data_IF_838728490617
#
_entry.id   IF_838728490617
#
_cell.length_a   1.000
_cell.length_b   1.000
_cell.length_c   1.000
_cell.angle_alpha   90.00
_cell.angle_beta   90.00
_cell.angle_gamma   90.00
#
_symmetry.space_group_name_H-M   'P 1'
#
loop_
_entity.id
_entity.type
_entity.pdbx_description
1 polymer ?
#
# COMPACT_ATOMS: atom_id res chain seq x y z
N UNK A 1 23.24 -5.30 10.07
CA UNK A 1 23.42 -6.37 9.09
C UNK A 1 22.50 -5.96 7.83
N UNK A 2 23.59 -6.11 6.97
CA UNK A 2 22.40 -5.88 5.68
C UNK A 2 21.59 -7.06 5.37
N UNK A 3 20.64 -6.74 4.57
CA UNK A 3 19.37 -7.77 4.15
C UNK A 3 20.02 -8.69 2.82
N UNK A 4 20.24 -9.64 3.67
CA UNK A 4 20.54 -10.69 2.44
C UNK A 4 19.31 -11.65 2.16
N UNK A 5 19.67 -12.35 1.18
CA UNK A 5 18.64 -13.57 0.79
C UNK A 5 17.25 -13.13 0.01
N UNK A 6 16.21 -14.35 0.29
CA UNK A 6 14.96 -14.32 -0.46
C UNK A 6 14.27 -12.92 0.11
N UNK A 7 13.41 -11.87 -0.17
CA UNK A 7 12.66 -11.10 0.13
C UNK A 7 11.75 -11.16 -0.86
N UNK A 8 10.26 -11.45 -0.32
CA UNK A 8 9.16 -11.80 -1.13
C UNK A 8 7.87 -10.46 -0.51
N UNK A 9 8.02 -9.82 -1.51
CA UNK A 9 7.03 -8.65 -1.32
C UNK A 9 5.20 -8.99 -1.98
N UNK A 10 4.32 -9.05 -0.68
CA UNK A 10 2.86 -9.30 -1.35
C UNK A 10 2.26 -8.04 -1.15
N UNK A 11 1.98 -7.16 -2.46
CA UNK A 11 0.92 -5.65 -2.70
C UNK A 11 -0.49 -7.06 -2.81
N UNK A 12 -1.20 -6.43 -1.63
CA UNK A 12 -2.65 -7.23 -2.01
C UNK A 12 -3.87 -5.56 -2.70
N UNK A 13 -3.69 -5.62 -3.71
CA UNK A 13 -4.83 -4.86 -4.21
C UNK A 13 -6.35 -4.88 -4.62
N UNK A 14 -7.04 -3.95 -4.92
CA UNK A 14 -8.20 -4.16 -5.10
C UNK A 14 -8.71 -5.29 -6.18
N UNK A 15 -8.34 -5.04 -7.09
CA UNK A 15 -8.55 -5.73 -8.12
C UNK A 15 -7.08 -7.09 -8.99
N UNK A 16 -6.70 -6.41 -8.23
CA UNK A 16 -5.22 -8.11 -8.20
C UNK A 16 -4.24 -7.89 -7.00
N UNK A 17 -3.79 -8.64 -7.06
CA UNK A 17 -2.86 -9.28 -5.85
C UNK A 17 -1.75 -9.46 -7.09
N UNK A 18 -0.38 -8.88 -6.13
CA UNK A 18 0.68 -8.78 -6.89
C UNK A 18 1.72 -9.79 -5.98
N UNK A 19 2.81 -10.50 -6.33
CA UNK A 19 3.80 -10.95 -5.38
C UNK A 19 5.41 -10.57 -5.85
N UNK A 20 6.27 -10.42 -5.83
CA UNK A 20 7.63 -10.23 -5.97
C UNK A 20 8.33 -10.74 -5.24
N UNK A 21 9.45 -11.66 -5.75
CA UNK A 21 10.50 -12.00 -5.03
C UNK A 21 11.66 -11.29 -5.47
N UNK A 22 12.83 -10.88 -4.65
CA UNK A 22 13.73 -10.71 -4.85
C UNK A 22 15.08 -10.99 -4.09
N UNK A 23 16.32 -11.06 -4.85
CA UNK A 23 17.33 -11.53 -3.98
C UNK A 23 18.25 -10.53 -3.75
N UNK A 24 18.25 -9.90 -2.65
CA UNK A 24 19.14 -8.70 -1.79
C UNK A 24 20.21 -9.20 -1.18
N UNK A 25 21.16 -8.46 -1.96
CA UNK A 25 22.45 -8.23 -1.83
C UNK A 25 22.61 -6.78 -1.31
N UNK A 26 23.86 -6.26 -0.66
CA UNK A 26 24.19 -4.66 -0.32
C UNK A 26 22.97 -4.13 -0.55
N UNK A 27 22.19 -4.03 0.33
CA UNK A 27 20.68 -3.93 0.28
C UNK A 27 19.63 -3.16 -0.92
N UNK A 28 20.23 -3.85 -2.26
CA UNK A 28 20.13 -3.48 -3.51
C UNK A 28 19.20 -4.63 -3.51
N UNK A 29 18.04 -4.60 -4.31
CA UNK A 29 16.59 -6.20 -4.62
C UNK A 29 17.19 -6.14 -6.09
N UNK A 30 17.31 -7.65 -6.33
CA UNK A 30 17.20 -7.91 -7.91
C UNK A 30 15.81 -8.81 -8.05
N UNK A 31 15.01 -8.34 -8.76
CA UNK A 31 13.65 -9.43 -8.67
C UNK A 31 14.19 -10.64 -9.68
N UNK A 32 13.78 -11.74 -9.07
CA UNK A 32 14.34 -13.18 -9.72
C UNK A 32 12.57 -13.75 -9.92
N UNK A 33 11.35 -13.52 -9.56
CA UNK A 33 9.90 -14.01 -9.92
C UNK A 33 9.02 -12.95 -9.53
N UNK A 34 8.19 -13.32 -10.49
CA UNK A 34 7.00 -12.34 -9.96
C UNK A 34 5.62 -12.94 -10.50
N UNK A 35 4.47 -13.38 -9.48
CA UNK A 35 3.34 -13.82 -9.73
C UNK A 35 2.28 -12.62 -9.51
N UNK A 36 1.35 -13.08 -10.27
CA UNK A 36 0.21 -12.37 -10.10
C UNK A 36 -1.29 -13.31 -10.04
N UNK A 37 -2.22 -12.49 -9.55
CA UNK A 37 -3.71 -12.96 -9.68
C UNK A 37 -4.70 -12.38 -9.22
N UNK A 38 -6.01 -12.31 -9.98
CA UNK A 38 -7.05 -11.36 -9.09
C UNK A 38 -7.93 -11.70 -8.06
N UNK A 39 -8.48 -10.08 -7.50
CA UNK A 39 -8.46 -10.57 -6.23
C UNK A 39 -9.81 -10.49 -5.98
N UNK A 40 -10.23 -11.29 -5.64
CA UNK A 40 -11.40 -11.63 -5.39
C UNK A 40 -12.58 -11.33 -3.98
N UNK A 41 -11.60 -11.13 -3.14
CA UNK A 41 -11.92 -10.81 -1.74
C UNK A 41 -11.88 -9.73 -1.13
N UNK A 42 -10.90 -8.35 -2.09
CA UNK A 42 -10.76 -7.44 -1.57
C UNK A 42 -11.71 -6.46 -2.08
N UNK A 43 -12.05 -5.12 -1.75
CA UNK A 43 -13.10 -3.84 -1.25
C UNK A 43 -12.20 -2.75 -1.41
N UNK A 44 -11.92 -1.77 -2.11
CA UNK A 44 -11.33 -0.47 -1.58
C UNK A 44 -9.97 -0.81 -1.20
N UNK A 45 -9.25 -1.72 -0.97
CA UNK A 45 -7.50 -2.57 -0.09
C UNK A 45 -8.18 -2.84 0.98
N UNK A 46 -9.32 -3.33 1.38
CA UNK A 46 -9.46 -3.64 2.26
C UNK A 46 -10.05 -5.13 1.64
N UNK A 47 -9.21 -6.56 2.63
CA UNK A 47 -10.14 -7.52 2.96
C UNK A 47 -11.17 -7.58 3.70
N UNK A 48 -12.39 -8.56 2.47
CA UNK A 48 -13.72 -8.23 2.74
C UNK A 48 -14.02 -9.90 2.46
N UNK A 49 -13.60 -10.41 2.26
CA UNK A 49 -13.69 -11.92 2.32
C UNK A 49 -12.00 -12.61 2.13
N UNK A 50 -11.80 -13.11 3.74
CA UNK A 50 -10.43 -13.69 4.30
C UNK A 50 -10.15 -15.52 3.05
N UNK A 51 -11.28 -15.93 2.70
CA UNK A 51 -10.93 -17.05 1.99
C UNK A 51 -10.95 -16.70 0.70
N UNK A 52 -11.53 -15.98 -0.16
CA UNK A 52 -11.07 -16.19 -1.77
C UNK A 52 -10.14 -15.18 -1.39
N UNK A 53 -9.65 -14.18 -0.40
CA UNK A 53 -8.13 -13.35 -0.69
C UNK A 53 -7.16 -14.54 -0.24
N UNK A 54 -7.41 -15.59 0.86
CA UNK A 54 -6.39 -16.36 0.38
C UNK A 54 -6.02 -17.41 -0.27
N UNK A 55 -7.20 -17.69 -1.16
CA UNK A 55 -6.95 -18.18 -2.58
C UNK A 55 -6.30 -17.71 -3.84
N UNK A 56 -6.33 -16.19 -3.51
CA UNK A 56 -5.78 -15.46 -4.71
C UNK A 56 -4.35 -15.04 -4.22
N UNK A 57 -3.93 -15.43 -2.99
CA UNK A 57 -2.62 -15.14 -2.67
C UNK A 57 -1.68 -16.41 -3.06
N UNK A 58 -2.43 -17.65 -2.63
CA UNK A 58 -1.53 -18.69 -2.86
C UNK A 58 -1.57 -18.99 -4.65
N UNK A 59 -2.78 -18.47 -5.09
CA UNK A 59 -2.20 -18.75 -6.83
C UNK A 59 -1.22 -17.57 -7.13
N UNK A 60 -0.98 -16.55 -6.92
CA UNK A 60 -0.20 -15.36 -6.95
C UNK A 60 1.31 -15.94 -6.79
N UNK A 61 1.47 -16.71 -5.51
CA UNK A 61 2.62 -17.18 -4.94
C UNK A 61 3.23 -18.36 -5.55
N UNK A 62 2.00 -19.37 -6.05
CA UNK A 62 2.48 -20.71 -6.68
C UNK A 62 3.06 -20.13 -7.98
N UNK A 63 3.02 -19.20 -8.88
CA UNK A 63 3.86 -18.83 -9.56
C UNK A 63 5.09 -17.96 -9.47
N UNK A 64 5.50 -17.87 -7.98
CA UNK A 64 7.01 -17.54 -7.66
C UNK A 64 7.66 -18.63 -7.31
N UNK A 65 6.97 -19.94 -6.93
CA UNK A 65 7.42 -21.32 -6.52
C UNK A 65 8.07 -21.83 -7.88
N UNK A 66 7.10 -21.52 -8.64
CA UNK A 66 7.51 -22.41 -9.88
C UNK A 66 8.48 -21.51 -10.29
N UNK A 67 9.29 -20.44 -10.29
CA UNK A 67 10.50 -19.82 -10.80
C UNK A 67 11.38 -19.84 -10.41
N UNK A 68 11.64 -20.19 -8.73
CA UNK A 68 12.06 -19.86 -7.73
C UNK A 68 12.31 -21.69 -7.32
N UNK A 69 13.65 -21.90 -6.77
CA UNK A 69 14.40 -23.19 -6.09
C UNK A 69 13.70 -23.34 -4.96
N UNK A 70 13.74 -22.38 -4.15
CA UNK A 70 13.14 -22.48 -2.40
C UNK A 70 11.94 -21.61 -2.66
N UNK A 71 10.88 -22.78 -1.89
CA UNK A 71 9.37 -22.37 -1.88
C UNK A 71 9.48 -21.13 -0.79
N UNK A 72 8.48 -20.37 -1.09
CA UNK A 72 8.10 -19.16 -0.53
C UNK A 72 7.34 -19.19 0.85
N UNK A 73 7.90 -19.03 2.32
CA UNK A 73 7.03 -19.24 3.56
C UNK A 73 6.59 -18.01 4.33
N UNK A 74 7.44 -17.26 3.97
CA UNK A 74 7.46 -15.78 4.79
C UNK A 74 7.31 -14.42 3.56
N UNK A 75 6.45 -13.54 3.74
CA UNK A 75 6.54 -12.29 3.27
C UNK A 75 6.08 -10.78 3.84
N UNK A 76 6.60 -9.98 3.42
CA UNK A 76 6.40 -8.55 3.84
C UNK A 76 5.16 -7.90 2.58
N UNK A 77 4.35 -7.82 3.58
CA UNK A 77 2.82 -7.30 3.28
C UNK A 77 2.69 -5.49 2.99
N UNK A 78 2.19 -5.02 1.54
CA UNK A 78 1.78 -4.06 1.50
C UNK A 78 0.30 -3.39 2.82
N UNK A 79 0.28 -2.09 3.15
CA UNK A 79 -0.49 -1.87 3.64
C UNK A 79 -1.09 -0.56 2.75
N UNK A 80 -2.31 -0.48 2.45
CA UNK A 80 -3.06 0.63 1.80
C UNK A 80 -3.33 1.85 2.64
N UNK A 81 -3.32 3.24 1.85
CA UNK A 81 -2.87 4.33 3.28
C UNK A 81 -4.59 4.65 3.95
N UNK A 82 -5.78 3.69 3.65
CA UNK A 82 -6.71 4.05 4.02
C UNK A 82 -6.96 4.17 5.04
N UNK A 83 -7.56 5.09 6.58
CA UNK A 83 -7.47 5.37 8.17
C UNK A 83 -6.27 5.14 8.57
N UNK A 84 -5.01 5.63 7.91
CA UNK A 84 -4.23 5.81 8.50
C UNK A 84 -3.82 7.04 9.17
N UNK A 85 -3.40 7.19 10.47
CA UNK A 85 -2.87 8.24 11.12
C UNK A 85 -1.59 8.53 11.59
N UNK A 86 -1.32 9.74 11.50
CA UNK A 86 0.34 9.51 11.47
C UNK A 86 0.24 10.58 13.15
N UNK A 87 1.32 10.51 14.17
CA UNK A 87 1.57 11.04 14.72
C UNK A 87 3.09 10.89 15.52
N UNK A 88 4.09 11.94 16.60
CA UNK A 88 5.00 11.80 16.69
C UNK A 88 4.55 11.02 18.01
N UNK A 89 5.31 10.55 18.67
CA UNK A 89 5.56 9.82 20.07
C UNK A 89 7.29 9.53 20.01
N UNK A 90 7.27 9.60 21.88
CA UNK A 90 9.04 9.42 22.04
C UNK A 90 8.92 8.07 23.72
N UNK A 91 10.10 7.72 23.18
CA UNK A 91 10.13 6.97 24.83
C UNK A 91 11.47 7.05 24.96
N UNK A 92 11.71 7.09 26.34
CA UNK A 92 12.26 7.22 27.23
C UNK A 92 12.68 6.07 28.67
N UNK A 93 14.42 5.75 28.16
CA UNK A 93 14.52 4.39 29.02
C UNK A 93 15.84 4.82 30.15
N UNK A 94 16.13 4.48 31.30
CA UNK A 94 17.36 4.51 31.41
C UNK A 94 18.34 3.10 31.02
N UNK A 95 19.21 3.61 30.79
CA UNK A 95 20.25 2.34 30.11
C UNK A 95 20.74 1.31 30.93
N UNK A 96 20.49 0.32 30.41
CA UNK A 96 21.06 -0.85 31.74
C UNK A 96 22.82 -1.13 32.10
N UNK A 97 23.58 -0.78 31.32
CA UNK A 97 25.19 -0.50 30.81
C UNK A 97 25.34 1.05 30.43
N UNK A 98 25.80 1.63 31.17
CA UNK A 98 26.28 3.03 31.17
C UNK A 98 27.29 3.28 30.18
N UNK A 99 28.34 1.93 29.83
CA UNK A 99 29.24 2.26 29.33
C UNK A 99 28.98 1.38 27.52
N UNK A 100 27.68 1.52 27.76
CA UNK A 100 27.42 0.36 26.39
C UNK A 100 26.21 0.63 25.83
N UNK A 101 25.48 1.33 25.22
CA UNK A 101 24.08 1.23 25.11
C UNK A 101 23.78 0.42 23.60
N UNK A 102 22.82 -0.95 23.89
CA UNK A 102 22.82 -1.85 23.31
C UNK A 102 21.35 -1.54 22.59
N UNK A 103 21.25 -2.40 21.51
CA UNK A 103 20.14 -2.38 20.90
C UNK A 103 18.88 -3.20 21.88
N UNK A 104 18.93 -3.65 22.92
CA UNK A 104 18.06 -4.21 23.81
C UNK A 104 17.55 -2.54 24.61
N UNK A 105 18.73 -1.95 24.31
CA UNK A 105 17.96 -0.56 25.51
C UNK A 105 17.44 0.18 24.15
N UNK A 106 17.29 0.16 22.92
CA UNK A 106 16.29 0.87 21.86
C UNK A 106 15.35 0.05 21.96
N UNK A 107 15.08 -0.96 21.66
CA UNK A 107 14.41 -2.01 21.96
C UNK A 107 12.84 -1.77 23.27
N UNK A 108 13.74 -1.12 24.41
CA UNK A 108 13.11 -0.79 25.55
C UNK A 108 12.34 0.39 25.02
N UNK A 109 13.46 1.11 24.45
CA UNK A 109 12.73 3.07 23.90
C UNK A 109 11.40 2.63 22.81
N UNK A 110 11.75 1.67 22.04
CA UNK A 110 10.64 1.48 21.18
C UNK A 110 9.07 1.21 22.04
N UNK A 111 9.15 -0.19 22.60
CA UNK A 111 7.96 -0.17 23.97
C UNK A 111 7.70 0.47 24.55
N UNK A 112 8.41 2.07 25.12
CA UNK A 112 8.40 2.95 26.17
C UNK A 112 7.24 3.82 24.97
N UNK A 113 7.50 4.19 24.02
CA UNK A 113 7.15 4.73 22.79
C UNK A 113 5.95 4.57 22.36
N UNK A 114 5.89 3.29 22.31
CA UNK A 114 4.21 2.67 21.70
C UNK A 114 3.14 2.44 23.16
N UNK A 115 3.59 2.78 24.02
CA UNK A 115 2.57 2.76 25.29
C UNK A 115 1.64 4.28 24.77
N UNK A 116 2.35 4.94 24.17
CA UNK A 116 1.46 6.41 23.73
C UNK A 116 -0.26 5.61 23.71
N UNK A 117 -0.84 6.58 23.52
CA UNK A 117 -2.57 5.99 23.81
C UNK A 117 -3.06 5.95 22.49
N UNK A 118 -2.66 5.21 21.80
CA UNK A 118 -3.33 4.77 20.60
C UNK A 118 -4.75 4.73 20.85
N UNK A 119 -5.89 4.89 20.31
CA UNK A 119 -7.23 4.35 20.19
C UNK A 119 -7.19 2.95 20.31
N UNK A 120 -8.19 2.51 21.48
CA UNK A 120 -8.28 0.71 21.46
C UNK A 120 -8.41 -0.35 20.00
N UNK A 121 -9.30 0.84 18.92
CA UNK A 121 -9.81 0.24 18.04
C UNK A 121 -7.81 -0.01 16.91
N UNK A 122 -7.03 0.94 17.16
CA UNK A 122 -5.92 1.12 16.48
C UNK A 122 -4.86 0.25 16.75
N UNK A 123 -3.76 -0.09 15.71
CA UNK A 123 -2.76 -0.40 16.26
C UNK A 123 -1.21 0.41 15.13
N UNK A 124 0.18 0.45 16.35
CA UNK A 124 1.22 1.10 15.41
C UNK A 124 1.45 -0.22 14.28
N UNK A 125 1.50 0.32 13.27
CA UNK A 125 2.22 -0.31 11.90
C UNK A 125 3.55 -0.27 11.56
N UNK A 126 3.77 0.97 11.41
CA UNK A 126 5.38 1.29 11.52
C UNK A 126 5.92 2.74 12.35
N UNK A 127 6.75 2.01 12.81
CA UNK A 127 7.70 3.72 13.95
C UNK A 127 9.10 3.56 13.25
N UNK A 128 8.75 4.79 12.73
CA UNK A 128 10.22 5.33 12.04
C UNK A 128 10.93 6.28 13.20
N UNK A 129 11.82 5.90 13.83
CA UNK A 129 12.92 6.92 14.35
C UNK A 129 13.14 8.22 13.80
N UNK A 130 13.41 9.02 14.14
CA UNK A 130 14.07 10.62 13.64
C UNK A 130 15.09 10.99 14.27
N UNK A 131 15.12 10.60 15.22
CA UNK A 131 16.21 10.78 15.96
C UNK A 131 16.39 10.06 17.61
N UNK A 132 17.63 10.01 17.81
CA UNK A 132 17.68 9.61 19.39
C UNK A 132 18.42 10.43 20.16
N UNK A 133 18.78 10.75 21.34
CA UNK A 133 19.22 11.68 22.29
C UNK A 133 19.47 10.66 23.44
N UNK A 134 20.62 10.77 23.72
CA UNK A 134 21.58 10.20 24.64
C UNK A 134 22.43 11.67 25.68
N UNK A 135 21.76 11.00 26.70
CA UNK A 135 21.56 11.97 27.65
C UNK A 135 21.19 13.58 27.32
N UNK A 136 22.02 14.14 27.13
CA UNK A 136 21.86 15.83 26.68
C UNK A 136 22.16 15.80 25.10
N UNK A 137 22.86 14.77 24.42
CA UNK A 137 23.15 14.68 22.83
C UNK A 137 21.83 14.36 22.42
N UNK A 138 21.30 15.08 20.87
CA UNK A 138 20.43 15.06 20.22
C UNK A 138 21.24 14.81 18.55
N UNK A 139 20.06 13.88 17.75
CA UNK A 139 20.55 14.03 16.32
C UNK A 139 21.09 13.07 16.15
N UNK A 140 20.94 11.66 16.89
CA UNK A 140 21.54 10.54 17.12
C UNK A 140 21.04 9.54 16.22
N UNK A 141 21.06 8.91 15.01
CA UNK A 141 21.23 8.31 14.10
C UNK A 141 20.68 6.59 14.42
N UNK A 142 21.61 6.29 15.48
CA UNK A 142 22.43 5.41 15.80
C UNK A 142 22.88 5.07 17.25
N UNK A 143 22.25 4.98 18.13
CA UNK A 143 23.34 4.86 19.71
C UNK A 143 24.08 3.87 19.62
N UNK A 144 23.67 2.47 19.07
CA UNK A 144 24.33 1.44 19.65
C UNK A 144 25.97 1.64 20.53
N UNK A 145 26.63 0.84 20.99
CA UNK A 145 27.99 1.68 21.22
C UNK A 145 28.33 2.87 21.94
N UNK A 146 27.14 3.49 22.18
CA UNK A 146 27.60 4.76 22.59
C UNK A 146 27.43 4.70 24.72
N UNK A 147 27.92 5.79 25.01
CA UNK A 147 27.69 6.00 26.56
C UNK A 147 27.33 6.75 26.80
N UNK A 148 26.29 6.36 28.02
CA UNK A 148 25.24 6.85 28.20
C UNK A 148 24.33 6.31 29.75
N UNK A 149 23.69 7.37 30.60
CA UNK A 149 22.85 7.07 31.12
C UNK A 149 21.08 6.74 30.52
N UNK A 150 20.91 7.91 29.57
CA UNK A 150 19.52 7.76 29.21
C UNK A 150 19.35 7.67 28.06
N UNK A 151 18.74 6.60 27.62
CA UNK A 151 18.26 7.00 25.89
C UNK A 151 16.97 7.78 25.70
N UNK A 152 16.57 8.57 24.46
CA UNK A 152 15.35 8.53 24.44
C UNK A 152 15.22 8.09 22.73
N UNK A 153 14.12 7.77 22.17
CA UNK A 153 14.25 7.79 20.90
C UNK A 153 12.98 8.68 20.46
N UNK A 154 12.80 9.72 19.93
CA UNK A 154 12.00 10.33 19.22
C UNK A 154 11.68 9.88 17.57
N UNK A 155 10.32 9.02 17.27
CA UNK A 155 10.02 8.55 16.18
C UNK A 155 8.45 9.13 15.82
N UNK A 156 8.51 8.77 14.39
CA UNK A 156 6.65 8.95 13.65
C UNK A 156 6.35 7.70 14.03
N UNK A 157 5.03 7.70 14.33
CA UNK A 157 4.11 6.38 14.35
C UNK A 157 2.69 6.44 13.40
N UNK A 158 2.78 5.64 12.58
CA UNK A 158 1.64 5.22 11.63
C UNK A 158 0.80 4.51 12.31
N UNK A 159 -0.59 4.47 12.14
CA UNK A 159 -1.44 3.92 13.00
C UNK A 159 -2.27 3.18 12.18
N UNK A 160 -2.94 1.97 11.76
CA UNK A 160 -4.47 1.34 11.21
C UNK A 160 -5.19 1.30 12.40
N UNK A 161 -6.89 0.81 11.50
CA UNK A 161 -7.70 -0.05 12.53
C UNK A 161 -7.15 -1.28 12.47
N UNK A 162 -7.35 -2.25 13.75
CA UNK A 162 -6.80 -3.43 13.94
C UNK A 162 -7.97 -4.57 12.82
N UNK A 163 -9.31 -3.65 13.01
CA UNK A 163 -9.47 -4.91 11.44
C UNK A 163 -9.44 -5.32 10.17
N UNK A 164 -9.18 -3.97 9.69
CA UNK A 164 -7.99 -4.10 8.26
C UNK A 164 -6.78 -4.80 9.10
N UNK A 165 -6.15 -4.30 9.50
CA UNK A 165 -5.21 -5.27 9.72
C UNK A 165 -5.07 -6.84 10.03
N UNK A 166 -6.24 -7.42 10.68
CA UNK A 166 -6.71 -8.82 11.35
C UNK A 166 -6.49 -9.60 10.53
N UNK A 167 -7.73 -8.85 9.02
CA UNK A 167 -8.07 -9.72 8.18
C UNK A 167 -6.87 -9.63 6.90
N UNK A 168 -6.35 -8.93 6.90
CA UNK A 168 -5.18 -9.12 5.93
C UNK A 168 -3.95 -9.99 6.27
N UNK A 169 -4.04 -10.36 8.08
CA UNK A 169 -2.89 -11.13 8.58
C UNK A 169 -3.89 -12.28 8.46
N UNK A 170 -5.25 -12.62 8.59
CA UNK A 170 -5.51 -13.70 8.53
C UNK A 170 -5.71 -14.50 7.42
N UNK A 171 -5.92 -13.85 6.50
CA UNK A 171 -5.72 -14.63 4.72
C UNK A 171 -4.20 -14.82 4.32
N UNK A 172 -3.30 -14.11 4.82
CA UNK A 172 -1.94 -14.41 4.61
C UNK A 172 -1.78 -15.97 5.63
N UNK A 173 -1.97 -16.00 6.70
CA UNK A 173 -2.00 -17.08 7.39
C UNK A 173 -2.98 -18.16 6.86
N UNK A 174 -3.78 -17.99 6.45
CA UNK A 174 -5.04 -18.99 5.54
C UNK A 174 -4.10 -19.62 4.44
N UNK A 175 -3.46 -18.35 3.70
CA UNK A 175 -2.40 -18.87 2.48
C UNK A 175 -1.49 -19.70 2.53
N UNK A 176 -0.99 -19.93 3.92
CA UNK A 176 -0.21 -20.89 4.33
C UNK A 176 1.13 -20.33 4.23
N UNK A 177 1.49 -18.78 4.83
CA UNK A 177 2.25 -18.08 4.53
C UNK A 177 2.69 -17.11 6.08
N UNK A 178 3.86 -16.98 6.70
CA UNK A 178 4.07 -16.38 7.52
C UNK A 178 3.90 -14.57 7.25
N UNK A 179 3.39 -14.01 7.86
CA UNK A 179 3.90 -12.58 8.03
C UNK A 179 5.11 -11.79 8.48
N UNK A 180 5.97 -11.57 7.66
CA UNK A 180 7.03 -10.78 8.71
C UNK A 180 6.65 -9.23 9.06
N UNK A 181 6.62 -8.29 8.31
CA UNK A 181 5.78 -7.28 8.93
C UNK A 181 4.80 -6.81 7.17
N UNK A 182 4.51 -5.48 8.11
CA UNK A 182 3.67 -4.55 7.46
C UNK A 182 4.35 -3.40 7.24
N UNK A 183 4.41 -2.83 5.57
CA UNK A 183 4.50 -1.62 5.10
C UNK A 183 3.48 -0.77 4.61
N UNK A 184 3.47 0.71 4.93
CA UNK A 184 2.54 1.48 4.61
C UNK A 184 3.32 1.80 3.20
N UNK A 185 2.63 0.96 2.10
CA UNK A 185 2.61 1.47 0.30
C UNK A 185 2.94 2.87 0.49
N UNK A 186 2.48 4.23 0.52
CA UNK A 186 2.91 5.78 0.78
C UNK A 186 4.52 6.22 1.19
N UNK A 187 4.55 4.86 1.98
CA UNK A 187 6.39 5.40 2.77
C UNK A 187 7.44 4.78 2.01
N UNK A 188 6.85 3.40 1.07
CA UNK A 188 7.34 1.89 0.27
C UNK A 188 8.04 3.05 -0.96
N UNK A 189 6.73 4.09 -1.22
CA UNK A 189 6.68 4.81 -2.66
C UNK A 189 7.64 6.72 -2.32
N UNK A 190 7.51 6.61 -1.04
CA UNK A 190 8.73 7.82 -0.68
C UNK A 190 10.14 8.10 -0.54
N UNK A 191 10.24 6.73 -0.29
CA UNK A 191 11.93 6.22 0.24
C UNK A 191 12.63 5.40 -0.94
N UNK A 192 11.32 4.90 -2.08
CA UNK A 192 12.24 4.10 -3.28
C UNK A 192 12.12 4.36 -4.73
N UNK A 193 11.07 5.48 -4.72
CA UNK A 193 10.75 6.38 -6.09
C UNK A 193 11.23 7.76 -6.14
N UNK A 194 11.14 8.57 -5.03
CA UNK A 194 11.78 9.86 -5.23
C UNK A 194 13.25 9.77 -4.76
N UNK A 195 13.91 11.13 -5.69
CA UNK A 195 15.00 11.25 -5.53
C UNK A 195 15.07 12.11 -3.83
N UNK A 196 16.71 12.24 -3.70
CA UNK A 196 16.96 12.73 -2.28
C UNK A 196 16.36 14.42 -2.34
N UNK A 197 16.57 15.33 -3.48
CA UNK A 197 16.03 16.67 -3.50
C UNK A 197 14.53 16.61 -3.75
N UNK A 198 13.88 15.65 -4.00
CA UNK A 198 12.42 15.33 -3.94
C UNK A 198 11.49 14.73 -2.34
N UNK A 199 12.34 14.42 -2.11
CA UNK A 199 12.16 13.84 -0.44
C UNK A 199 12.71 15.13 0.42
N UNK A 200 13.81 15.84 0.12
CA UNK A 200 13.88 17.16 1.01
C UNK A 200 12.78 18.51 0.70
N UNK A 201 13.18 18.84 -0.65
CA UNK A 201 12.13 19.90 -0.76
C UNK A 201 10.16 19.33 -1.13
N UNK A 202 10.09 18.54 -0.59
CA UNK A 202 8.55 18.23 -1.11
C UNK A 202 8.42 18.03 -1.97
N UNK A 203 7.08 16.68 -2.45
CA UNK A 203 6.97 16.60 -3.85
C UNK A 203 5.69 15.78 -3.22
N UNK A 204 4.29 15.73 -4.29
CA UNK A 204 2.92 15.12 -4.11
C UNK A 204 3.06 13.12 -4.68
N UNK A 205 3.22 12.84 -4.17
CA UNK A 205 2.78 11.22 -4.90
C UNK A 205 1.57 10.86 -4.96
N UNK A 206 0.85 10.80 -6.18
CA UNK A 206 -0.31 10.42 -6.53
C UNK A 206 -0.81 9.08 -7.07
N UNK A 207 -1.54 8.17 -6.02
CA UNK A 207 -1.39 6.26 -5.83
C UNK A 207 -3.00 6.17 -6.96
N UNK A 208 -2.95 6.43 -7.96
CA UNK A 208 -3.96 5.94 -8.59
C UNK A 208 -4.10 4.38 -8.79
N UNK A 209 -5.19 4.18 -7.79
CA UNK A 209 -5.69 2.31 -7.51
C UNK A 209 -6.69 2.25 -8.55
N UNK A 210 -7.39 0.92 -8.31
CA UNK A 210 -8.57 0.39 -9.12
C UNK A 210 -9.70 0.93 -8.14
N UNK A 211 -9.25 0.23 -6.44
CA UNK A 211 -10.55 0.87 -5.67
C UNK A 211 -10.41 2.16 -4.76
N UNK A 212 -9.62 2.79 -5.12
CA UNK A 212 -8.90 4.50 -3.96
C UNK A 212 -7.93 4.65 -4.67
N UNK A 213 -7.65 5.98 -4.65
CA UNK A 213 -7.14 7.01 -5.12
C UNK A 213 -6.06 7.40 -3.89
N UNK A 214 -5.10 7.77 -3.30
CA UNK A 214 -4.52 8.13 -2.71
C UNK A 214 -3.36 9.75 -2.81
N UNK A 215 -3.75 10.69 -2.27
CA UNK A 215 -2.43 11.56 -2.31
C UNK A 215 -1.64 11.64 -0.98
N UNK A 216 -0.01 11.84 -1.32
CA UNK A 216 0.53 11.78 -0.16
C UNK A 216 1.50 13.00 -0.13
N UNK A 217 1.83 13.57 0.62
CA UNK A 217 2.94 14.64 0.51
C UNK A 217 4.13 14.13 1.64
N UNK A 218 5.21 14.36 0.73
CA UNK A 218 6.79 14.16 1.35
C UNK A 218 7.34 15.63 1.56
N UNK A 219 7.93 15.81 2.20
CA UNK A 219 8.83 17.12 2.49
C UNK A 219 9.81 16.37 3.71
N UNK A 220 10.78 17.60 3.35
CA UNK A 220 11.95 17.04 4.97
C UNK A 220 12.22 15.43 4.92
N UNK A 221 12.08 14.51 4.19
CA UNK A 221 12.25 13.04 4.15
C UNK A 221 11.20 12.61 5.07
N UNK A 222 10.01 13.10 5.10
CA UNK A 222 9.00 12.65 6.00
C UNK A 222 7.68 12.67 5.28
N UNK A 223 6.65 11.33 5.27
CA UNK A 223 5.15 11.38 5.40
C UNK A 223 4.38 12.77 5.87
N UNK A 224 4.33 14.10 5.37
CA UNK A 224 4.02 15.02 6.08
C UNK A 224 2.19 15.03 6.22
N UNK A 225 1.70 14.83 4.77
CA UNK A 225 0.35 14.08 4.94
C UNK A 225 -0.06 13.35 3.64
N UNK A 226 -1.51 12.76 4.03
CA UNK A 226 -1.75 11.35 3.46
C UNK A 226 -3.49 11.52 3.19
N UNK A 227 -3.74 11.82 2.86
CA UNK A 227 -5.42 11.18 2.14
C UNK A 227 -5.66 10.72 1.02
N UNK A 228 -6.42 9.86 1.43
CA UNK A 228 -7.33 8.77 0.21
C UNK A 228 -8.52 8.89 0.12
N UNK A 229 -9.37 8.87 -1.51
CA UNK A 229 -10.52 9.07 -2.02
C UNK A 229 -10.57 7.98 -2.09
N UNK A 230 -11.80 7.29 -2.32
CA UNK A 230 -12.39 6.03 -2.08
C UNK A 230 -13.24 5.78 -3.73
N UNK A 231 -12.33 6.11 -4.93
CA UNK A 231 -12.72 5.77 -6.08
C UNK A 231 -11.35 5.49 -6.92
N UNK A 232 -11.08 5.13 -7.71
CA UNK A 232 -10.45 4.97 -8.93
C UNK A 232 -11.07 4.35 -9.88
N UNK A 233 -9.75 3.45 -10.87
CA UNK A 233 -10.24 3.09 -12.05
C UNK A 233 -11.15 2.04 -12.47
N UNK A 234 -12.10 1.47 -11.14
CA UNK A 234 -12.90 0.67 -11.24
C UNK A 234 -14.23 1.65 -11.14
N UNK A 235 -14.05 2.61 -10.50
CA UNK A 235 -15.71 3.68 -10.90
C UNK A 235 -15.72 4.11 -12.14
N UNK A 236 -14.73 4.40 -13.18
CA UNK A 236 -14.57 4.42 -13.98
C UNK A 236 -14.86 3.33 -15.35
N UNK A 237 -14.62 2.20 -15.05
CA UNK A 237 -15.06 1.45 -15.50
C UNK A 237 -16.69 0.86 -15.40
N UNK A 238 -17.25 1.50 -14.11
CA UNK A 238 -18.33 1.50 -13.76
C UNK A 238 -19.73 2.46 -14.29
N UNK A 239 -19.31 3.58 -14.00
CA UNK A 239 -20.01 4.45 -14.98
C UNK A 239 -19.62 4.28 -16.78
N UNK A 240 -18.76 3.84 -17.45
CA UNK A 240 -18.94 3.58 -18.68
C UNK A 240 -19.49 2.09 -18.96
N UNK A 241 -19.80 1.16 -17.81
CA UNK A 241 -20.88 0.02 -17.87
C UNK A 241 -22.39 0.69 -17.77
N UNK A 242 -22.42 1.99 -17.03
CA UNK A 242 -23.87 2.31 -16.69
C UNK A 242 -24.23 3.33 -17.86
N UNK A 243 -23.43 4.03 -18.15
CA UNK A 243 -23.49 5.04 -19.31
C UNK A 243 -24.15 4.41 -20.82
N UNK A 244 -23.26 3.17 -20.86
CA UNK A 244 -23.28 2.82 -22.38
C UNK A 244 -24.42 1.35 -22.37
N UNK A 245 -24.42 1.02 -20.68
CA UNK A 245 -25.13 -0.39 -20.96
C UNK A 245 -24.84 -1.68 -21.36
N UNK A 246 -23.05 -1.76 -20.93
CA UNK A 246 -22.64 -2.64 -21.65
C UNK A 246 -21.75 -3.52 -20.15
N UNK A 247 -21.55 -4.60 -20.09
CA UNK A 247 -21.30 -5.47 -19.22
C UNK A 247 -20.05 -5.15 -18.59
N UNK A 248 -19.96 -5.26 -17.48
CA UNK A 248 -18.51 -4.46 -16.17
C UNK A 248 -17.67 -4.95 -17.17
N UNK A 249 -17.24 -6.25 -17.51
CA UNK A 249 -15.69 -6.53 -18.13
C UNK A 249 -15.71 -5.92 -19.41
N UNK A 250 -16.73 -5.80 -20.47
CA UNK A 250 -16.63 -5.33 -21.71
C UNK A 250 -16.01 -3.80 -21.40
N UNK A 251 -16.82 -2.74 -20.33
CA UNK A 251 -16.80 -2.03 -19.63
C UNK A 251 -14.96 -1.82 -19.55
N UNK A 252 -14.77 -2.34 -18.66
CA UNK A 252 -12.92 -2.04 -18.31
C UNK A 252 -12.08 -2.87 -19.37
N UNK A 253 -12.70 -3.35 -20.29
CA UNK A 253 -11.89 -3.69 -21.72
C UNK A 253 -11.62 -2.43 -22.64
N UNK A 254 -12.96 -1.82 -22.81
CA UNK A 254 -13.04 -0.44 -23.45
C UNK A 254 -11.96 0.52 -23.03
N UNK A 255 -12.47 0.69 -21.79
CA UNK A 255 -11.07 1.59 -21.25
C UNK A 255 -9.56 1.40 -20.80
N UNK A 256 -9.74 -0.23 -21.08
CA UNK A 256 -8.12 -0.27 -21.17
C UNK A 256 -7.36 -0.16 -22.43
N UNK A 257 -8.23 -0.57 -23.76
CA UNK A 257 -7.76 -0.99 -24.69
C UNK A 257 -7.88 0.85 -25.51
N UNK A 258 -9.19 1.64 -25.59
CA UNK A 258 -9.38 2.72 -26.26
C UNK A 258 -9.58 4.22 -25.35
N UNK A 259 -9.77 3.61 -23.46
CA UNK A 259 -9.34 4.90 -22.83
C UNK A 259 -8.58 6.17 -22.86
N UNK A 260 -9.02 7.46 -22.65
CA UNK A 260 -8.12 8.71 -22.78
C UNK A 260 -8.84 9.20 -21.54
N UNK A 261 -7.95 10.01 -20.74
CA UNK A 261 -8.03 10.23 -19.20
C UNK A 261 -8.73 12.12 -19.95
N UNK A 262 -8.43 12.81 -21.42
CA UNK A 262 -9.30 13.90 -21.68
C UNK A 262 -9.90 13.69 -22.57
N UNK A 263 -11.36 14.25 -23.15
CA UNK A 263 -11.57 14.16 -23.99
C UNK A 263 -11.00 15.06 -25.47
N UNK A 264 -10.05 15.82 -24.98
CA UNK A 264 -9.72 16.91 -26.04
C UNK A 264 -8.91 15.62 -26.52
N UNK A 265 -7.70 15.08 -26.47
CA UNK A 265 -7.22 14.00 -26.93
C UNK A 265 -7.91 12.85 -28.03
N UNK A 266 -9.19 12.68 -28.18
CA UNK A 266 -10.31 11.81 -28.59
C UNK A 266 -10.48 12.13 -29.76
N UNK A 267 -10.69 11.36 -30.80
CA UNK A 267 -11.25 11.73 -32.14
C UNK A 267 -12.64 11.37 -32.44
N UNK A 268 -13.02 12.05 -33.24
CA UNK A 268 -14.79 12.07 -33.31
C UNK A 268 -14.97 10.56 -34.61
N UNK A 269 -14.21 10.77 -35.00
CA UNK A 269 -14.01 9.94 -36.21
C UNK A 269 -13.40 8.51 -35.88
N UNK A 270 -13.28 8.25 -34.78
CA UNK A 270 -12.85 6.84 -34.64
C UNK A 270 -13.92 6.16 -33.46
N UNK A 271 -14.45 5.38 -34.22
CA UNK A 271 -16.05 4.77 -34.14
C UNK A 271 -15.89 3.36 -33.39
N UNK A 272 -15.56 3.12 -31.93
CA UNK A 272 -15.84 1.96 -31.30
C UNK A 272 -16.95 0.85 -30.68
N UNK A 273 -16.46 -0.10 -31.64
CA UNK A 273 -18.05 -1.06 -31.47
C UNK A 273 -18.41 -1.71 -30.06
N UNK A 274 -19.39 -1.55 -29.26
CA UNK A 274 -20.51 -1.82 -28.07
C UNK A 274 -21.13 -2.89 -28.21
N UNK A 275 -21.17 -3.79 -27.65
CA UNK A 275 -22.60 -4.58 -27.40
C UNK A 275 -23.30 -4.33 -26.25
N UNK A 276 -24.47 -3.66 -25.76
CA UNK A 276 -25.39 -3.34 -25.11
C UNK A 276 -26.10 -4.87 -24.72
N UNK A 277 -26.49 -5.17 -23.37
CA UNK A 277 -27.37 -6.11 -22.58
C UNK A 277 -28.10 -6.40 -23.10
N UNK A 278 -28.69 -5.11 -23.11
CA UNK A 278 -30.46 -4.96 -23.69
C UNK A 278 -30.06 -5.26 -25.29
N UNK A 279 -29.44 -5.67 -26.28
CA UNK A 279 -29.12 -5.52 -27.47
C UNK A 279 -28.71 -6.67 -28.15
N UNK A 280 -28.85 -7.41 -29.16
CA UNK A 280 -28.13 -8.61 -29.74
C UNK A 280 -27.33 -7.89 -31.25
N UNK A 281 -27.36 -6.69 -31.18
CA UNK A 281 -27.22 -5.88 -32.76
C UNK A 281 -25.46 -5.32 -31.59
N UNK A 282 -24.58 -5.40 -32.07
CA UNK A 282 -23.48 -3.79 -32.17
C UNK A 282 -23.87 -2.59 -32.60
N UNK A 283 -23.53 -1.97 -31.60
CA UNK A 283 -23.52 -0.87 -32.10
C UNK A 283 -22.78 0.40 -31.98
N UNK A 284 -22.12 1.83 -32.46
CA UNK A 284 -20.87 2.07 -32.52
C UNK A 284 -21.11 3.57 -31.61
N UNK A 285 -19.90 3.43 -30.70
CA UNK A 285 -20.22 5.24 -30.19
C UNK A 285 -18.72 6.23 -30.60
N UNK A 286 -18.90 7.10 -30.49
CA UNK A 286 -17.32 7.73 -30.34
C UNK A 286 -16.53 7.84 -29.84
N UNK A 287 -14.98 7.60 -29.69
CA UNK A 287 -14.10 7.95 -28.67
C UNK A 287 -14.03 9.04 -28.01
N UNK A 288 -14.91 10.12 -28.57
CA UNK A 288 -15.31 10.96 -27.71
C UNK A 288 -16.15 11.06 -26.61
N UNK A 289 -17.08 10.18 -26.48
CA UNK A 289 -17.78 9.70 -25.88
C UNK A 289 -17.25 8.99 -24.59
N UNK A 290 -16.66 8.06 -25.16
CA UNK A 290 -16.03 7.26 -23.86
C UNK A 290 -14.85 8.16 -23.51
N UNK A 291 -14.12 9.13 -23.82
CA UNK A 291 -12.90 10.27 -23.27
C UNK A 291 -13.97 10.99 -21.95
N UNK A 292 -14.96 11.23 -22.48
CA UNK A 292 -15.78 12.05 -21.66
C UNK A 292 -16.14 11.52 -20.38
N UNK A 293 -16.94 10.17 -20.66
CA UNK A 293 -16.84 9.56 -19.14
C UNK A 293 -16.00 9.51 -18.22
N UNK A 294 -15.27 8.96 -18.94
CA UNK A 294 -13.48 8.71 -18.16
C UNK A 294 -13.13 9.82 -17.88
N UNK A 295 -13.48 10.81 -18.20
CA UNK A 295 -12.78 12.53 -17.61
C UNK A 295 -13.42 13.00 -17.17
N UNK A 296 -15.06 12.80 -17.30
CA UNK A 296 -15.69 13.22 -15.95
C UNK A 296 -15.64 12.24 -14.42
N UNK A 297 -15.46 11.51 -14.36
CA UNK A 297 -14.64 10.79 -13.17
C UNK A 297 -13.64 10.89 -12.69
N UNK A 298 -12.77 10.79 -13.37
CA UNK A 298 -11.10 11.38 -13.39
C UNK A 298 -11.32 13.04 -12.41
N UNK A 299 -11.96 13.88 -13.54
CA UNK A 299 -11.91 14.97 -12.57
C UNK A 299 -12.62 14.84 -11.67
N UNK A 300 -13.56 14.56 -11.54
CA UNK A 300 -14.29 14.25 -9.60
C UNK A 300 -13.26 13.78 -8.70
N UNK A 301 -12.66 13.09 -9.18
CA UNK A 301 -11.35 12.25 -7.96
C UNK A 301 -9.95 13.54 -8.05
N UNK A 302 -9.72 13.73 -8.96
CA UNK A 302 -8.76 14.85 -8.64
C UNK A 302 -9.36 16.12 -8.32
N UNK A 303 -10.43 16.70 -8.22
CA UNK A 303 -11.33 17.97 -7.72
C UNK A 303 -11.21 17.56 -6.01
N UNK A 304 -11.61 15.99 -5.47
CA UNK A 304 -11.47 16.06 -4.27
C UNK A 304 -10.37 15.68 -3.73
N UNK A 305 -9.41 15.27 -3.94
CA UNK A 305 -8.18 15.19 -3.65
C UNK A 305 -7.41 16.88 -3.45
N UNK A 306 -7.76 17.50 -4.94
CA UNK A 306 -7.02 18.35 -4.93
C UNK A 306 -7.75 19.58 -4.15
N UNK A 307 -8.95 19.58 -3.35
CA UNK A 307 -9.58 20.11 -2.61
C UNK A 307 -8.54 20.02 -0.64
N UNK A 308 -8.19 18.88 -0.71
CA UNK A 308 -7.29 18.38 0.65
C UNK A 308 -6.18 19.03 0.54
N UNK A 309 -5.38 18.57 -0.80
CA UNK A 309 -4.04 19.21 -0.86
C UNK A 309 -3.80 20.78 -1.24
N UNK A 310 -4.62 21.46 -1.45
CA UNK A 310 -4.70 23.16 -1.30
C UNK A 310 -4.65 23.45 -0.06
N UNK A 311 -5.57 22.39 0.85
CA UNK A 311 -5.50 22.98 2.31
C UNK A 311 -4.24 22.67 3.18
N UNK A 312 -3.25 22.22 2.55
CA UNK A 312 -1.58 21.97 3.51
C UNK A 312 -0.78 22.64 2.40
N UNK A 313 -1.23 23.31 1.33
CA UNK A 313 0.20 23.93 0.27
C UNK A 313 0.56 23.05 -0.14
N UNK A 314 0.24 22.03 -0.46
CA UNK A 314 0.92 21.32 -1.11
C UNK A 314 1.39 21.57 -2.35
N UNK A 315 1.03 22.28 -3.23
CA UNK A 315 0.53 22.54 -4.88
C UNK A 315 2.12 23.65 -4.71
N UNK A 316 2.10 24.44 -3.57
CA UNK A 316 3.76 25.03 -3.94
C UNK A 316 5.24 24.01 -3.78
N UNK A 317 5.26 23.00 -3.54
CA UNK A 317 5.90 21.86 -3.59
C UNK A 317 6.56 22.19 -4.78
N UNK A 318 8.05 22.35 -4.37
CA UNK A 318 9.04 22.18 -5.82
C UNK A 318 8.94 20.82 -6.79
N UNK A 319 8.85 19.75 -6.01
CA UNK A 319 9.05 18.43 -6.44
C UNK A 319 7.80 18.00 -7.24
N UNK A 320 6.49 18.87 -7.65
CA UNK A 320 5.75 18.91 -7.97
C UNK A 320 5.00 17.66 -7.81
N UNK A 321 4.47 16.68 -8.95
CA UNK A 321 3.28 15.28 -8.40
C UNK A 321 4.45 14.09 -9.14
N UNK A 322 4.36 13.18 -8.60
CA UNK A 322 4.73 11.71 -9.29
C UNK A 322 3.43 10.61 -9.00
N UNK A 323 2.92 10.53 -10.09
CA UNK A 323 1.46 9.53 -10.24
C UNK A 323 2.31 7.89 -10.70
N UNK A 324 1.58 6.93 -9.30
CA UNK A 324 1.94 5.91 -9.50
C UNK A 324 0.67 4.70 -9.81
N UNK A 325 0.76 3.55 -9.31
CA UNK A 325 -0.57 2.74 -9.56
C UNK A 325 -0.76 2.38 -10.62
N UNK A 326 -2.13 1.66 -10.96
CA UNK A 326 -2.54 1.11 -12.13
C UNK A 326 -3.37 2.11 -13.43
N UNK A 327 -3.70 2.81 -12.19
CA UNK A 327 -4.44 4.25 -12.95
C UNK A 327 -4.07 4.90 -13.86
N UNK A 328 -2.65 4.99 -13.52
CA UNK A 328 -1.17 5.85 -14.05
C UNK A 328 -1.27 5.89 -15.49
N UNK A 329 -1.44 4.42 -15.97
CA UNK A 329 -1.29 3.74 -17.54
C UNK A 329 -2.50 4.19 -18.25
N UNK A 330 -3.33 4.78 -17.64
CA UNK A 330 -4.39 5.35 -18.72
C UNK A 330 -3.76 6.58 -19.27
N UNK A 331 -3.52 6.55 -20.78
CA UNK A 331 -3.07 8.20 -21.98
C UNK A 331 -3.63 9.09 -21.68
N UNK A 332 -2.95 9.66 -21.38
CA UNK A 332 -3.54 11.62 -21.54
C UNK A 332 -3.89 11.49 -19.71
N UNK A 333 -3.30 10.82 -18.70
CA UNK A 333 -3.22 10.72 -17.23
C UNK A 333 -2.78 12.27 -16.86
N UNK A 334 -1.11 12.61 -17.40
CA UNK A 334 -0.16 13.14 -16.98
C UNK A 334 -0.95 14.88 -17.24
N UNK A 335 -1.55 14.40 -18.47
CA UNK A 335 -1.62 16.14 -19.16
C UNK A 335 -3.12 16.39 -18.61
N UNK A 336 -4.16 15.00 -18.20
CA UNK A 336 -5.24 15.78 -17.20
C UNK A 336 -4.77 16.34 -15.98
N UNK A 337 -3.78 15.29 -15.09
CA UNK A 337 -3.80 16.12 -13.66
C UNK A 337 -3.10 17.43 -13.60
N UNK A 338 -1.90 17.85 -15.38
CA UNK A 338 -1.49 18.93 -14.76
C UNK A 338 -2.18 20.09 -15.70
N UNK A 339 -3.14 19.92 -16.45
CA UNK A 339 -4.22 20.42 -16.60
C UNK A 339 -4.84 21.21 -15.17
N UNK A 340 -5.66 20.34 -14.39
CA UNK A 340 -6.39 20.28 -13.15
C UNK A 340 -5.82 21.27 -11.82
N UNK A 341 -4.25 20.86 -11.46
CA UNK A 341 -3.27 21.34 -10.58
C UNK A 341 -2.11 21.94 -11.51
N UNK A 342 -2.09 22.36 -12.55
CA UNK A 342 -0.81 23.46 -13.13
C UNK A 342 0.35 23.38 -12.18
N UNK A 343 0.70 21.88 -12.23
CA UNK A 343 2.33 21.97 -11.35
C UNK A 343 2.98 20.71 -12.56
N UNK A 344 3.94 20.27 -12.60
CA UNK A 344 5.00 19.77 -12.69
C UNK A 344 4.21 18.32 -12.75
N UNK A 345 4.41 17.54 -13.32
CA UNK A 345 3.84 15.88 -13.44
C UNK A 345 4.63 14.94 -13.89
N UNK A 346 4.90 13.87 -13.40
CA UNK A 346 5.43 12.69 -14.23
C UNK A 346 4.93 11.27 -13.32
N UNK A 347 5.08 10.32 -14.03
CA UNK A 347 4.82 9.25 -13.95
C UNK A 347 6.00 8.29 -13.45
N UNK A 348 5.69 7.19 -12.66
CA UNK A 348 6.72 6.08 -12.47
C UNK A 348 6.21 4.68 -13.50
N UNK A 349 6.80 4.12 -13.39
CA UNK A 349 7.18 2.67 -13.42
C UNK A 349 8.15 1.98 -13.73
N UNK A 350 8.46 0.37 -12.50
CA UNK A 350 9.70 0.21 -12.13
C UNK A 350 10.30 0.00 -14.05
N UNK A 351 10.99 0.10 -13.83
CA UNK A 351 12.07 -0.46 -15.43
C UNK A 351 12.87 -2.12 -15.53
N UNK A 352 12.51 -2.59 -14.78
CA UNK A 352 12.62 -4.37 -14.90
C UNK A 352 12.53 -4.97 -15.27
N UNK A 353 12.76 -6.43 -16.34
CA UNK A 353 12.43 -6.61 -17.22
C UNK A 353 10.80 -7.36 -16.52
N UNK A 354 9.63 -7.10 -17.24
CA UNK A 354 8.50 -7.99 -16.72
C UNK A 354 7.60 -7.36 -15.96
N UNK A 355 7.97 -6.02 -15.76
CA UNK A 355 7.74 -5.03 -14.64
C UNK A 355 7.19 -3.85 -14.95
N UNK A 356 7.35 -3.47 -16.56
CA UNK A 356 7.67 -2.13 -17.23
C UNK A 356 5.94 -1.40 -17.15
N UNK A 357 4.85 -1.45 -16.16
CA UNK A 357 3.57 -1.02 -16.13
C UNK A 357 3.65 -0.01 -14.73
N UNK A 358 3.17 0.49 -14.81
CA UNK A 358 2.47 1.74 -13.28
C UNK A 358 2.01 0.83 -12.20
N UNK A 359 1.34 -0.27 -12.58
CA UNK A 359 0.50 -1.37 -11.44
C UNK A 359 1.42 -2.43 -10.87
N UNK A 360 2.75 -1.80 -11.29
CA UNK A 360 3.70 -3.18 -10.50
C UNK A 360 4.48 -2.34 -9.61
N UNK A 361 4.12 -1.03 -9.61
CA UNK A 361 4.85 0.01 -8.35
C UNK A 361 4.69 -0.17 -7.01
N UNK A 362 3.45 -0.63 -6.54
CA UNK A 362 3.44 -1.20 -4.93
C UNK A 362 3.97 -2.14 -4.62
N UNK A 363 3.95 -3.14 -5.57
CA UNK A 363 4.93 -4.37 -5.26
C UNK A 363 6.60 -3.83 -5.40
N UNK A 364 6.63 -3.53 -6.34
CA UNK A 364 7.92 -2.92 -6.52
C UNK A 364 8.62 -2.01 -5.03
N UNK A 365 7.93 -0.53 -5.30
CA UNK A 365 8.50 -0.58 -4.02
C UNK A 365 8.50 -0.78 -2.14
N UNK A 366 7.53 -1.74 -2.39
CA UNK A 366 7.75 -2.28 -1.25
C UNK A 366 9.03 -3.37 -0.88
N UNK A 367 9.22 -4.04 -2.09
CA UNK A 367 10.61 -4.87 -1.93
C UNK A 367 11.44 -4.14 -2.17
N UNK A 368 11.53 -3.15 -2.78
CA UNK A 368 13.18 -2.35 -2.51
C UNK A 368 12.80 -1.73 -0.90
N UNK A 369 12.03 -0.99 -0.46
CA UNK A 369 12.04 -0.60 0.76
C UNK A 369 12.07 -1.29 1.75
N UNK A 370 11.85 -2.87 1.97
CA UNK A 370 12.06 -4.08 2.72
C UNK A 370 13.83 -4.46 2.56
N UNK A 371 14.19 -4.05 1.91
CA UNK A 371 15.36 -4.30 1.37
C UNK A 371 16.82 -2.96 1.48
N UNK A 372 16.08 -1.98 1.63
CA UNK A 372 16.41 -0.97 1.72
C UNK A 372 16.83 -0.59 3.70
N UNK A 373 16.36 -1.34 4.24
CA UNK A 373 15.92 -1.05 6.13
C UNK A 373 17.92 -1.39 6.68
N UNK A 374 17.77 0.11 7.36
CA UNK A 374 19.31 -0.24 7.90
C UNK A 374 19.03 -0.63 8.91
N UNK A 375 19.63 -1.31 9.92
CA UNK A 375 19.96 -2.00 10.98
C UNK A 375 19.21 -1.50 12.00
N UNK A 376 19.56 -0.09 12.41
CA UNK A 376 18.06 0.73 13.22
C UNK A 376 16.65 0.41 12.83
N UNK A 377 16.57 0.44 11.98
CA UNK A 377 15.40 0.51 11.25
C UNK A 377 14.74 -1.32 11.77
N UNK A 378 15.61 -1.81 11.58
CA UNK A 378 15.39 -3.36 11.28
C UNK A 378 14.99 -3.92 13.05
N UNK A 379 15.78 -3.11 13.94
CA UNK A 379 15.92 -3.24 15.40
C UNK A 379 14.25 -2.47 15.76
N UNK A 380 14.31 -1.57 15.40
CA UNK A 380 12.59 -0.89 15.65
C UNK A 380 11.10 -1.90 15.27
N UNK A 381 11.70 -2.17 14.24
CA UNK A 381 10.35 -3.42 14.10
C UNK A 381 10.26 -4.54 14.38
N UNK A 382 11.63 -5.43 14.82
CA UNK A 382 11.49 -6.32 15.61
C UNK A 382 11.02 -5.96 16.88
N UNK A 383 11.38 -5.10 17.70
CA UNK A 383 10.71 -4.52 18.62
C UNK A 383 9.40 -4.55 18.48
N UNK A 384 8.76 -3.49 17.83
CA UNK A 384 7.30 -2.97 17.46
C UNK A 384 6.85 -4.58 17.41
N UNK A 385 7.26 -5.83 16.46
CA UNK A 385 6.08 -7.04 16.55
C UNK A 385 6.71 -8.02 17.56
N UNK A 386 7.35 -7.88 18.23
CA UNK A 386 7.75 -8.63 19.51
C UNK A 386 8.28 -9.67 19.10
N UNK A 387 9.30 -9.80 17.81
CA UNK A 387 10.31 -10.78 17.43
C UNK A 387 11.66 -10.99 17.84
N UNK A 388 11.95 -11.51 17.93
CA UNK A 388 13.77 -11.99 18.81
C UNK A 388 14.49 -10.87 17.77
N UNK A 389 15.34 -9.99 18.11
CA UNK A 389 16.18 -9.05 18.24
C UNK A 389 17.40 -10.25 17.35
N UNK A 390 17.75 -9.78 16.02
CA UNK A 390 18.21 -10.26 15.33
C UNK A 390 20.10 -9.84 15.78
N UNK A 391 20.33 -10.73 16.30
CA UNK A 391 22.02 -10.49 17.01
C UNK A 391 23.01 -10.48 15.13
N UNK A 392 23.34 -8.88 15.57
CA UNK A 392 24.01 -8.70 14.81
C UNK A 392 25.87 -9.82 14.61
N UNK A 393 25.81 -10.91 14.01
CA UNK A 393 27.09 -11.65 13.87
C UNK A 393 26.74 -12.89 13.74
N UNK A 394 25.62 -14.10 14.15
CA UNK A 394 25.25 -15.35 14.33
C UNK A 394 24.48 -15.48 12.88
N UNK A 395 24.75 -16.21 12.01
CA UNK A 395 24.03 -17.14 10.90
C UNK A 395 22.73 -18.08 11.53
N UNK A 396 21.58 -17.42 11.81
CA UNK A 396 20.27 -18.27 11.96
C UNK A 396 20.45 -19.88 11.26
N UNK A 397 20.94 -20.54 11.98
CA UNK A 397 20.98 -21.58 11.82
C UNK A 397 19.18 -22.04 11.92
N UNK A 398 18.20 -22.26 10.98
CA UNK A 398 17.15 -22.55 11.39
C UNK A 398 17.05 -23.94 12.10
N UNK A 399 16.81 -23.96 12.94
CA UNK A 399 16.29 -25.53 13.47
C UNK A 399 15.49 -25.97 13.06
N UNK A 400 15.08 -27.54 12.12
CA UNK A 400 14.15 -27.59 11.30
C UNK A 400 13.68 -28.12 12.31
N UNK A 401 12.04 -28.09 13.05
CA UNK A 401 11.36 -29.21 14.15
C UNK A 401 11.10 -30.08 13.24
N UNK A 402 11.02 -31.23 13.23
CA UNK A 402 11.01 -32.19 12.82
C UNK A 402 9.56 -32.85 12.84
N UNK A 403 9.12 -32.28 11.65
CA UNK A 403 7.33 -32.75 11.30
C UNK A 403 7.05 -34.33 11.54
N UNK A 404 6.25 -33.99 12.50
CA UNK A 404 5.33 -35.37 12.53
C UNK A 404 4.38 -36.18 11.88
N UNK A 405 5.04 -37.12 11.40
CA UNK A 405 4.00 -37.50 10.37
C UNK A 405 2.29 -38.02 10.67
N UNK A 406 1.77 -37.27 10.88
CA UNK A 406 0.04 -37.43 10.73
C UNK A 406 0.06 -39.35 10.16
N UNK A 407 -0.27 -40.16 11.62
CA UNK A 407 -0.63 -41.43 11.51
C UNK A 407 -1.95 -41.67 10.56
N UNK A 408 -1.60 -42.72 9.82
CA UNK A 408 -2.51 -43.17 9.03
C UNK A 408 -3.72 -44.48 9.64
N UNK A 409 -5.09 -43.05 9.52
CA UNK A 409 -6.10 -43.72 10.36
C UNK A 409 -7.09 -43.77 8.94
N UNK A 410 -8.05 -45.29 9.00
CA UNK A 410 -8.99 -46.24 8.49
C UNK A 410 -10.41 -45.24 7.82
N UNK A 411 -10.53 -45.32 6.53
CA UNK A 411 -11.90 -44.76 6.23
C UNK A 411 -12.97 -45.60 6.98
N UNK A 412 -14.30 -44.76 7.19
CA UNK A 412 -15.43 -45.62 7.08
C UNK A 412 -16.15 -44.76 5.97
N UNK A 413 -17.86 -45.27 5.16
CA UNK A 413 -18.58 -45.27 4.55
C UNK A 413 -19.28 -44.14 4.44
N UNK A 414 -19.70 -44.09 2.76
CA UNK A 414 -20.45 -43.23 2.73
C UNK A 414 -21.91 -43.52 3.31
N UNK A 415 -22.60 -42.39 3.45
CA UNK A 415 -24.27 -42.20 3.37
C UNK A 415 -24.50 -41.21 2.63
N UNK A 416 -25.85 -41.55 1.99
CA UNK A 416 -26.65 -41.23 0.50
C UNK A 416 -26.73 -39.32 0.63
N UNK A 417 -27.18 -39.12 -0.57
CA UNK A 417 -27.76 -37.83 -0.68
C UNK A 417 -29.11 -37.25 -0.26
N UNK A 418 -28.68 -35.68 0.49
CA UNK A 418 -30.44 -35.26 0.46
C UNK A 418 -30.07 -33.52 -0.56
N UNK A 419 -31.27 -33.50 -0.72
CA UNK A 419 -31.14 -32.98 -1.72
C UNK A 419 -30.66 -31.06 -1.80
N UNK A 420 -30.50 -30.30 -2.57
CA UNK A 420 -29.84 -29.14 -2.54
C UNK A 420 -31.08 -28.04 -3.23
N UNK A 421 -31.47 -27.25 -1.67
CA UNK A 421 -32.16 -26.22 -1.51
C UNK A 421 -31.69 -24.78 -1.75
N UNK A 422 -31.69 -24.32 -3.28
CA UNK A 422 -31.06 -22.96 -3.16
C UNK A 422 -32.19 -21.79 -2.24
N UNK A 423 -31.33 -21.16 -1.62
CA UNK A 423 -31.49 -19.80 -1.00
C UNK A 423 -31.32 -18.68 -1.90
N UNK A 424 -33.04 -17.96 -2.59
CA UNK A 424 -32.64 -16.81 -3.18
C UNK A 424 -32.01 -16.03 -2.37
N UNK A 425 -31.37 -15.37 -3.38
CA UNK A 425 -30.94 -13.92 -3.33
C UNK A 425 -31.71 -12.89 -3.32
N UNK A 426 -32.04 -12.12 -1.97
CA UNK A 426 -32.24 -10.91 -2.27
C UNK A 426 -31.51 -9.48 -2.08
N UNK A 427 -31.03 -8.86 -3.18
CA UNK A 427 -30.65 -7.75 -3.43
C UNK A 427 -31.67 -6.82 -2.79
N UNK A 428 -31.15 -6.07 -1.42
CA UNK A 428 -31.68 -4.92 -1.19
C UNK A 428 -30.50 -4.69 -0.32
N UNK A 429 -29.43 -3.91 0.13
CA UNK A 429 -28.84 -2.60 0.97
C UNK A 429 -28.37 -1.76 0.19
N UNK A 430 -29.01 -0.88 -0.09
CA UNK A 430 -28.52 0.97 -0.59
C UNK A 430 -28.22 0.97 0.67
N UNK A 431 -26.68 1.53 0.90
CA UNK A 431 -26.65 2.14 1.98
C UNK A 431 -25.89 3.61 1.20
N UNK A 432 -27.11 3.95 1.35
CA UNK A 432 -27.15 5.47 1.60
C UNK A 432 -26.27 6.25 2.69
N UNK A 433 -25.25 6.61 2.47
CA UNK A 433 -23.84 7.69 3.19
C UNK A 433 -24.95 8.93 2.89
N UNK A 434 -25.58 9.29 3.89
CA UNK A 434 -26.47 10.91 4.09
C UNK A 434 -24.83 12.00 4.06
N UNK A 435 -24.92 12.58 3.69
CA UNK A 435 -23.97 13.62 3.55
C UNK A 435 -24.69 14.66 4.83
N UNK A 436 -24.32 14.10 5.52
CA UNK A 436 -24.17 15.24 7.08
C UNK A 436 -22.49 15.97 7.43
N UNK A 437 -22.03 16.24 6.48
CA UNK A 437 -20.87 17.25 7.08
C UNK A 437 -20.98 18.86 7.03
N UNK A 438 -21.66 18.75 8.12
CA UNK A 438 -21.73 21.13 8.66
C UNK A 438 -20.58 21.43 8.84
N UNK A 439 -19.66 22.40 8.32
CA UNK A 439 -18.83 22.64 8.73
C UNK A 439 -18.75 23.05 9.88
N UNK A 440 -17.47 22.65 10.91
CA UNK A 440 -16.89 22.73 12.33
C UNK A 440 -15.67 23.51 11.46
N UNK A 441 -15.79 24.23 11.98
CA UNK A 441 -14.53 25.19 12.75
C UNK A 441 -13.36 25.25 11.84
N UNK A 442 -13.11 26.30 10.56
CA UNK A 442 -11.57 26.12 9.82
C UNK A 442 -10.60 26.84 10.41
N UNK A 443 -11.09 27.44 11.50
CA UNK A 443 -9.50 28.15 12.23
C UNK A 443 -8.81 27.43 12.75
N UNK A 444 -9.23 26.53 13.79
CA UNK A 444 -7.59 25.21 14.41
C UNK A 444 -7.29 24.68 13.38
N UNK A 445 -8.07 23.97 12.19
CA UNK A 445 -7.35 23.20 11.53
C UNK A 445 -6.17 24.00 10.95
N UNK A 446 -6.06 25.01 10.51
CA UNK A 446 -5.20 25.92 9.25
C UNK A 446 -4.23 26.06 10.21
N UNK A 447 -4.27 26.32 11.80
CA UNK A 447 -2.95 26.80 12.92
C UNK A 447 -2.15 25.09 12.78
N UNK A 448 -2.77 24.64 12.41
CA UNK A 448 -2.15 22.56 13.18
C UNK A 448 -1.23 22.66 12.46
N UNK A 449 -1.49 22.83 10.56
CA UNK A 449 -0.34 22.81 9.22
C UNK A 449 0.42 23.71 8.99
N UNK A 450 0.19 24.97 9.62
CA UNK A 450 1.36 26.14 9.62
C UNK A 450 2.52 25.71 10.30
N UNK A 451 2.30 25.05 11.26
CA UNK A 451 3.10 24.62 12.40
C UNK A 451 4.28 23.52 11.41
N UNK A 452 3.32 23.01 10.71
CA UNK A 452 4.27 21.28 10.18
C UNK A 452 4.85 21.64 8.60
N UNK A 453 4.71 23.15 8.28
CA UNK A 453 5.94 23.21 6.94
C UNK A 453 7.08 24.39 7.39
N UNK A 454 6.79 25.23 8.22
CA UNK A 454 7.86 26.26 9.13
C UNK A 454 8.95 24.71 10.17
#
# INVERSE_FOLDING_TARGET
MANHGLIVGLDVGTNTIKVLAADVRDQQANIVAVGRSIAHGVKRGVVVDIEATANDIRQAVAQINEQTSTPVTEVVASLPASNIQIQNVSGTVTVKDSQHISYEDVAAAVKEATKVNAPSDREIIELLPTEFIVDDFDGIQDPNDMVGMRLEMKAVAYTAPRNVMGNLRMAIAKAGLQLRDFVLTPLAYSKTILDDGQQEFGTIILDMGAGHTTATVVHDHQLKFLSTFPAGSDNISRDISAVLEVGLHDADMLKLDSGLALSSMAREDNKLVIKKISSENAEQISEVLLAQIIEARLMQILDKLGEKLQLVGAFDLPGGIVVVGGGAALRGMIEAIRSVYNVQVKSFSPTDIGLRHPGFSGAWALVHYAAQQSPIQLIVKEALYGLPLTVVGQPTIAVATPVQKPATNRRPARPESQAVVEPSVNDTDDVNYDDEDKPKKKGAFLNFFKEFFD
#
